data_IF_243974751377
#
_entry.id   IF_243974751377
#
_cell.length_a   1.000
_cell.length_b   1.000
_cell.length_c   1.000
_cell.angle_alpha   90.00
_cell.angle_beta   90.00
_cell.angle_gamma   90.00
#
_symmetry.space_group_name_H-M   'P 1'
#
loop_
_entity.id
_entity.type
_entity.pdbx_description
1 polymer ?
#
# COMPACT_ATOMS: atom_id res chain seq x y z
N UNK A 1 5.68 19.43 9.40
CA UNK A 1 6.47 18.60 9.11
C UNK A 1 6.44 18.32 7.60
N UNK A 2 7.64 18.55 6.64
CA UNK A 2 6.98 18.44 5.49
C UNK A 2 6.70 17.17 4.80
N UNK A 3 5.85 17.06 3.29
CA UNK A 3 5.60 15.49 3.77
C UNK A 3 6.56 14.86 2.67
N UNK A 4 7.46 15.10 2.03
CA UNK A 4 9.05 14.56 1.97
C UNK A 4 9.52 14.12 2.71
N UNK A 5 9.73 14.79 3.74
CA UNK A 5 10.89 14.45 5.21
C UNK A 5 9.71 13.22 5.69
N UNK A 6 8.38 13.04 6.21
CA UNK A 6 7.61 12.21 6.82
C UNK A 6 7.81 10.85 5.56
N UNK A 7 7.67 10.81 4.30
CA UNK A 7 7.79 9.81 3.69
C UNK A 7 8.99 9.08 3.63
N UNK A 8 10.62 9.93 3.75
CA UNK A 8 11.45 9.45 4.09
C UNK A 8 11.60 9.20 5.17
N UNK A 9 11.38 9.80 6.47
CA UNK A 9 11.30 8.91 7.91
C UNK A 9 10.77 8.09 8.13
N UNK A 10 9.68 7.97 7.69
CA UNK A 10 9.17 6.29 7.54
C UNK A 10 10.08 5.01 6.97
N UNK A 11 10.34 5.16 5.61
CA UNK A 11 11.04 4.69 4.96
C UNK A 11 12.42 4.60 6.00
N UNK A 12 13.03 4.97 6.93
CA UNK A 12 14.65 4.67 7.13
C UNK A 12 13.95 4.09 8.29
N UNK A 13 12.78 4.38 9.38
CA UNK A 13 12.62 3.84 10.46
C UNK A 13 12.22 2.58 10.63
N UNK A 14 11.50 2.32 9.15
CA UNK A 14 10.91 0.93 8.91
C UNK A 14 12.10 0.16 8.11
N UNK A 15 13.07 0.27 7.58
CA UNK A 15 14.17 0.26 7.05
C UNK A 15 15.09 -0.48 8.17
N UNK A 16 15.25 0.14 9.67
CA UNK A 16 16.21 -0.04 10.55
C UNK A 16 18.02 0.74 10.09
N UNK A 17 17.56 1.36 9.65
CA UNK A 17 18.98 2.37 8.41
C UNK A 17 19.04 3.64 8.81
N UNK A 18 20.05 4.32 9.19
CA UNK A 18 19.83 6.18 9.36
C UNK A 18 20.48 6.43 7.82
N UNK A 19 20.25 7.77 7.74
CA UNK A 19 21.08 8.33 6.29
C UNK A 19 22.51 7.91 6.57
N UNK A 20 23.18 7.51 5.60
CA UNK A 20 24.50 7.49 5.12
C UNK A 20 25.00 8.57 4.82
N UNK A 21 26.04 9.10 5.53
CA UNK A 21 27.03 10.54 5.71
C UNK A 21 28.22 9.88 5.62
N UNK A 22 29.15 11.16 4.70
CA UNK A 22 30.72 10.76 4.96
C UNK A 22 31.19 12.05 5.67
N UNK A 23 32.12 11.22 6.27
CA UNK A 23 33.02 12.32 7.44
C UNK A 23 33.98 13.25 6.21
N UNK A 24 34.41 14.54 6.81
CA UNK A 24 35.49 15.22 6.11
C UNK A 24 36.56 14.27 5.34
N UNK A 25 36.73 13.35 5.35
CA UNK A 25 38.03 12.83 5.05
C UNK A 25 37.49 11.93 3.57
N UNK A 26 36.19 12.10 3.24
CA UNK A 26 35.56 11.29 2.03
C UNK A 26 35.25 9.82 2.43
N UNK A 27 35.42 9.04 3.70
CA UNK A 27 35.08 7.53 4.35
C UNK A 27 33.88 7.70 4.60
N UNK A 28 33.07 6.50 4.27
CA UNK A 28 31.50 6.35 5.27
C UNK A 28 31.58 5.99 6.42
N UNK A 29 30.62 7.14 6.90
CA UNK A 29 30.20 7.22 8.52
C UNK A 29 29.80 6.17 8.79
N UNK A 30 30.03 5.24 10.37
CA UNK A 30 28.75 4.05 10.87
C UNK A 30 27.68 4.93 10.68
N UNK A 31 26.97 4.44 10.53
CA UNK A 31 25.63 4.35 10.36
C UNK A 31 24.51 3.83 11.56
N UNK A 32 24.21 4.51 11.95
CA UNK A 32 23.02 4.04 13.23
C UNK A 32 22.19 3.12 12.40
N UNK A 33 21.97 1.74 13.23
CA UNK A 33 21.01 1.07 13.20
C UNK A 33 20.49 0.45 14.42
N UNK A 34 18.83 0.07 13.61
CA UNK A 34 17.95 -0.29 14.92
C UNK A 34 16.85 -1.49 14.67
N UNK A 35 16.55 -2.00 15.53
CA UNK A 35 14.91 -2.94 15.29
C UNK A 35 13.74 -2.40 16.20
N UNK A 36 12.54 -2.30 15.93
CA UNK A 36 11.58 -1.42 16.66
C UNK A 36 10.64 -1.12 15.82
N UNK A 37 9.34 -1.33 16.26
CA UNK A 37 7.96 -0.85 16.16
C UNK A 37 7.83 0.45 16.74
N UNK A 38 7.66 1.41 15.87
CA UNK A 38 6.72 2.43 15.98
C UNK A 38 5.33 3.01 16.09
N UNK A 39 4.67 3.67 16.70
CA UNK A 39 3.38 4.21 16.58
C UNK A 39 3.68 5.81 15.88
N UNK A 40 2.97 5.86 15.22
CA UNK A 40 2.41 7.43 14.91
C UNK A 40 1.31 7.77 15.29
N UNK A 41 0.72 8.90 15.30
CA UNK A 41 -0.80 9.28 15.59
C UNK A 41 -0.59 11.14 14.52
N UNK A 42 -1.99 10.94 13.60
CA UNK A 42 -1.97 12.38 13.13
C UNK A 42 -3.51 11.70 12.66
N UNK A 43 -3.47 12.98 11.86
CA UNK A 43 -5.01 13.64 11.16
C UNK A 43 -5.44 13.28 9.54
N UNK A 44 -4.10 13.07 9.24
CA UNK A 44 -3.94 12.32 7.56
C UNK A 44 -3.19 11.37 7.53
N UNK A 45 -3.52 10.07 6.97
CA UNK A 45 -2.33 9.07 6.47
C UNK A 45 -1.13 9.64 5.65
N UNK A 46 -0.05 9.13 5.54
CA UNK A 46 1.09 8.89 4.98
C UNK A 46 0.78 9.35 3.62
N UNK A 47 -0.01 8.79 2.91
CA UNK A 47 -0.77 8.78 1.56
C UNK A 47 -1.06 9.93 1.54
N UNK A 48 -2.27 10.52 2.26
CA UNK A 48 -2.97 11.77 1.98
C UNK A 48 -2.11 13.05 2.44
N UNK A 49 -1.21 12.46 3.04
CA UNK A 49 0.17 13.55 3.15
C UNK A 49 1.02 13.90 2.19
N UNK A 50 1.50 12.39 1.37
CA UNK A 50 2.42 12.41 0.22
C UNK A 50 1.49 13.23 -1.07
N UNK A 51 0.19 12.82 -0.90
CA UNK A 51 -0.63 13.55 -2.59
C UNK A 51 -1.16 14.51 -2.50
N UNK A 52 -0.86 15.43 -1.55
CA UNK A 52 -1.17 16.82 -1.06
C UNK A 52 0.37 17.43 -1.90
N UNK A 53 1.50 16.98 -1.91
CA UNK A 53 2.62 17.34 -3.15
C UNK A 53 2.78 17.03 -4.57
N UNK A 54 1.62 16.09 -4.64
CA UNK A 54 2.05 15.43 -6.10
C UNK A 54 2.61 14.12 -5.90
N UNK A 55 3.23 13.87 -5.12
CA UNK A 55 4.09 12.58 -4.78
C UNK A 55 3.01 11.20 -4.16
N UNK A 56 3.64 10.23 -4.76
CA UNK A 56 2.76 8.97 -4.30
C UNK A 56 3.77 8.24 -2.97
N UNK A 57 3.10 7.69 -2.38
CA UNK A 57 3.85 6.72 -1.43
C UNK A 57 3.73 5.65 -2.64
N UNK A 58 5.22 4.95 -2.46
CA UNK A 58 5.57 3.60 -3.20
C UNK A 58 4.23 2.52 -2.27
N UNK A 59 3.53 1.44 -3.00
CA UNK A 59 3.17 0.31 -1.98
C UNK A 59 4.16 -0.04 -1.16
N UNK A 60 5.07 -0.39 -0.96
CA UNK A 60 6.21 -0.82 -0.26
C UNK A 60 6.54 0.47 1.26
N UNK A 61 5.65 1.58 1.16
CA UNK A 61 5.99 2.24 2.63
C UNK A 61 5.15 2.18 2.80
N UNK A 62 3.57 1.61 2.38
CA UNK A 62 2.26 1.59 3.24
C UNK A 62 2.24 0.60 3.86
N UNK A 63 2.80 -0.90 3.16
CA UNK A 63 3.26 -1.83 4.05
C UNK A 63 4.06 -2.05 4.95
N UNK A 64 4.85 -0.94 5.41
CA UNK A 64 6.16 -0.34 5.79
C UNK A 64 5.23 0.23 7.52
N UNK A 65 4.31 1.04 7.23
CA UNK A 65 3.50 2.20 8.13
C UNK A 65 2.11 1.68 7.99
N UNK A 66 1.76 0.96 8.44
CA UNK A 66 0.10 0.37 8.47
C UNK A 66 -0.81 0.89 9.14
N UNK A 67 -1.42 2.05 8.33
CA UNK A 67 -2.42 2.70 8.82
C UNK A 67 -3.78 2.35 9.21
N UNK A 68 -3.99 2.71 10.81
CA UNK A 68 -5.33 1.91 11.19
C UNK A 68 -6.20 3.20 11.52
N UNK A 69 -7.34 3.42 11.12
CA UNK A 69 -8.35 4.61 11.42
C UNK A 69 -8.43 4.66 13.15
N UNK A 70 -8.47 5.51 13.86
CA UNK A 70 -8.51 5.71 15.32
C UNK A 70 -10.16 5.64 15.52
N UNK A 71 -10.94 5.08 14.82
CA UNK A 71 -12.54 5.33 15.34
C UNK A 71 -13.05 3.35 15.90
N UNK A 72 -13.27 3.07 17.05
CA UNK A 72 -13.53 1.77 17.58
C UNK A 72 -14.97 1.63 16.34
N UNK A 73 -15.75 2.38 16.20
CA UNK A 73 -17.04 2.46 15.27
C UNK A 73 -18.04 2.70 16.21
N UNK A 74 -18.24 2.88 17.84
CA UNK A 74 -19.15 3.18 18.88
C UNK A 74 -19.59 4.44 19.35
N UNK A 75 -19.31 5.30 18.30
CA UNK A 75 -19.50 6.58 18.68
C UNK A 75 -18.13 7.36 19.84
N UNK A 76 -17.18 6.53 20.49
CA UNK A 76 -16.58 7.19 21.34
C UNK A 76 -15.27 6.97 21.22
N UNK A 77 -14.84 7.88 19.48
CA UNK A 77 -13.35 7.36 19.42
C UNK A 77 -12.89 6.16 19.58
N UNK A 78 -11.40 5.80 19.84
CA UNK A 78 -10.73 4.99 19.63
C UNK A 78 -11.17 3.58 20.86
N UNK A 79 -12.42 4.27 21.72
CA UNK A 79 -12.82 3.06 23.07
C UNK A 79 -14.14 2.51 22.36
N UNK A 80 -14.26 1.27 22.77
CA UNK A 80 -15.50 0.45 22.56
C UNK A 80 -16.17 0.42 24.00
N UNK A 81 -15.56 0.37 24.49
CA UNK A 81 -16.03 0.65 26.44
C UNK A 81 -15.46 1.69 27.13
N UNK A 82 -15.70 2.73 28.11
CA UNK A 82 -15.52 3.49 28.66
C UNK A 82 -15.21 3.35 30.19
N UNK A 83 -15.53 2.00 30.65
CA UNK A 83 -15.50 1.42 31.90
C UNK A 83 -16.19 2.94 32.53
N UNK A 84 -15.39 3.10 34.18
CA UNK A 84 -16.01 3.87 34.89
C UNK A 84 -15.98 5.13 35.20
N UNK A 85 -16.00 5.58 33.93
CA UNK A 85 -15.70 6.89 33.47
C UNK A 85 -16.73 7.65 32.77
N UNK A 86 -16.99 8.83 33.51
CA UNK A 86 -18.33 9.87 32.35
C UNK A 86 -18.39 10.00 31.18
N UNK A 87 -17.37 10.23 30.61
CA UNK A 87 -17.68 9.77 29.02
C UNK A 87 -15.97 9.55 28.74
N UNK A 88 -16.13 9.14 26.90
CA UNK A 88 -14.79 9.01 26.51
C UNK A 88 -14.01 9.83 26.40
N UNK A 89 -13.85 11.27 26.66
CA UNK A 89 -12.73 12.21 26.76
C UNK A 89 -12.21 12.13 28.25
N UNK A 90 -13.05 12.11 28.87
CA UNK A 90 -12.76 11.79 30.53
C UNK A 90 -12.05 10.77 30.41
N UNK A 91 -11.77 10.07 29.96
CA UNK A 91 -11.27 8.28 29.83
C UNK A 91 -9.90 8.82 29.28
N UNK A 92 -10.02 9.71 27.89
CA UNK A 92 -8.66 10.04 27.28
C UNK A 92 -7.80 10.88 28.75
N UNK A 93 -8.30 11.74 29.23
CA UNK A 93 -7.80 12.74 30.06
C UNK A 93 -6.93 11.85 31.42
N UNK A 94 -7.60 10.92 31.98
CA UNK A 94 -7.30 9.77 33.02
C UNK A 94 -6.03 9.20 32.70
N UNK A 95 -6.13 8.33 31.49
CA UNK A 95 -5.00 8.02 31.20
C UNK A 95 -3.80 8.44 30.65
N UNK A 96 -4.07 9.50 29.83
CA UNK A 96 -2.86 10.19 30.15
C UNK A 96 -2.29 10.71 31.58
N UNK A 97 -2.96 11.25 32.16
CA UNK A 97 -2.84 11.66 33.99
C UNK A 97 -2.11 10.32 34.10
N UNK A 98 -2.51 9.04 34.45
CA UNK A 98 -1.92 7.85 35.12
C UNK A 98 -0.73 7.61 34.36
N UNK A 99 -0.76 7.61 32.69
CA UNK A 99 0.46 7.19 31.93
C UNK A 99 1.44 8.18 32.39
N UNK A 100 1.49 9.00 33.07
CA UNK A 100 2.34 10.22 33.02
C UNK A 100 2.78 9.93 35.11
N UNK A 101 2.09 9.44 35.43
CA UNK A 101 2.66 9.14 36.66
C UNK A 101 3.23 7.26 36.91
N UNK A 102 2.49 6.74 36.70
CA UNK A 102 3.12 5.07 36.29
C UNK A 102 3.12 4.40 34.68
N UNK A 103 4.37 4.85 34.68
CA UNK A 103 5.35 4.08 33.39
C UNK A 103 5.84 3.32 33.78
N UNK A 104 6.74 2.40 32.67
CA UNK A 104 7.79 1.47 32.77
C UNK A 104 7.76 0.35 33.53
N UNK A 105 6.86 0.15 34.94
CA UNK A 105 6.66 -1.28 35.27
C UNK A 105 6.45 -2.36 35.12
N UNK A 106 5.78 -2.69 33.91
CA UNK A 106 5.11 -3.80 33.22
C UNK A 106 6.74 -4.25 31.96
N UNK A 107 7.04 -2.90 31.37
CA UNK A 107 8.20 -3.36 30.70
C UNK A 107 9.48 -4.10 30.91
N UNK A 108 9.67 -3.75 32.44
CA UNK A 108 10.87 -4.45 33.41
C UNK A 108 10.18 -5.81 33.24
N UNK A 109 9.09 -6.23 34.06
CA UNK A 109 8.50 -7.19 34.04
C UNK A 109 8.86 -8.42 32.95
N UNK A 110 8.01 -8.02 31.70
CA UNK A 110 8.11 -8.28 30.31
C UNK A 110 9.43 -8.88 30.40
N UNK A 111 10.65 -8.15 30.02
CA UNK A 111 12.12 -8.42 30.18
C UNK A 111 12.39 -9.47 30.74
N UNK A 112 12.21 -9.44 32.19
CA UNK A 112 12.98 -10.65 33.19
C UNK A 112 11.80 -11.70 32.84
N UNK A 113 10.57 -12.34 32.78
CA UNK A 113 9.50 -12.99 32.07
C UNK A 113 10.45 -13.33 30.30
N UNK A 114 11.03 -13.05 29.35
CA UNK A 114 11.64 -12.96 28.25
C UNK A 114 12.52 -13.85 28.56
N UNK A 115 13.62 -13.11 29.36
CA UNK A 115 14.83 -13.62 29.78
C UNK A 115 15.11 -14.95 30.54
N UNK A 116 13.89 -15.23 31.36
CA UNK A 116 13.87 -16.48 32.04
C UNK A 116 13.58 -17.59 31.11
N UNK A 117 12.94 -17.40 30.37
CA UNK A 117 12.20 -18.00 29.36
C UNK A 117 12.91 -18.21 28.04
N UNK A 118 14.20 -17.70 27.78
CA UNK A 118 14.62 -17.52 26.61
C UNK A 118 15.08 -19.47 25.72
N UNK A 119 14.94 -19.70 26.45
CA UNK A 119 14.95 -21.23 25.61
C UNK A 119 14.11 -21.71 24.59
N UNK A 120 12.93 -21.35 25.06
CA UNK A 120 11.87 -21.79 24.72
C UNK A 120 10.48 -20.61 24.10
N UNK A 121 10.94 -19.63 24.30
CA UNK A 121 10.42 -18.27 23.92
C UNK A 121 10.05 -17.96 22.49
N UNK A 122 11.54 -18.20 21.81
CA UNK A 122 11.61 -18.38 19.94
C UNK A 122 10.80 -18.67 19.14
N UNK A 123 10.78 -20.80 20.06
CA UNK A 123 10.08 -21.52 19.32
C UNK A 123 8.38 -21.35 19.66
N UNK A 124 7.77 -20.76 20.87
CA UNK A 124 6.37 -20.38 20.97
C UNK A 124 6.47 -19.14 20.33
N UNK A 125 6.97 -18.30 20.07
CA UNK A 125 6.43 -17.07 19.00
C UNK A 125 6.63 -17.56 17.84
N UNK A 126 7.11 -17.93 17.64
CA UNK A 126 7.33 -18.32 15.90
C UNK A 126 6.02 -19.33 15.33
N UNK A 127 5.90 -20.53 16.43
CA UNK A 127 4.26 -20.80 16.71
C UNK A 127 3.02 -20.29 16.63
N UNK A 128 3.29 -19.14 17.80
CA UNK A 128 1.55 -18.23 17.54
C UNK A 128 1.94 -17.12 16.56
N UNK A 129 2.89 -16.99 15.95
CA UNK A 129 2.91 -16.10 14.49
C UNK A 129 2.18 -16.79 13.78
N UNK A 130 2.50 -18.29 13.28
CA UNK A 130 2.11 -18.78 12.16
C UNK A 130 0.56 -19.27 12.30
N UNK A 131 0.27 -19.50 13.23
CA UNK A 131 -1.15 -19.63 14.11
C UNK A 131 -1.89 -18.13 13.91
N UNK A 132 -1.59 -17.12 13.98
CA UNK A 132 -2.13 -15.53 13.75
C UNK A 132 -2.35 -15.18 12.36
N UNK A 133 -1.42 -15.76 11.29
CA UNK A 133 -1.04 -15.31 10.32
C UNK A 133 -1.95 -16.42 9.63
N UNK A 134 -2.11 -17.52 9.92
CA UNK A 134 -3.50 -18.62 9.19
C UNK A 134 -4.50 -18.39 8.92
N UNK A 135 -4.80 -17.94 10.70
CA UNK A 135 -5.99 -17.53 10.89
C UNK A 135 -6.73 -15.97 9.91
N UNK A 136 -5.85 -15.54 9.60
CA UNK A 136 -6.22 -14.39 8.65
C UNK A 136 -5.57 -14.40 7.52
N UNK A 137 -5.11 -15.23 6.93
CA UNK A 137 -4.96 -16.02 5.38
C UNK A 137 -6.51 -15.80 4.82
N UNK A 138 -6.40 -14.81 3.49
CA UNK A 138 -7.84 -15.39 3.12
C UNK A 138 -7.26 -15.90 1.66
N UNK A 139 -8.22 -16.41 0.69
CA UNK A 139 -8.21 -16.59 -0.90
C UNK A 139 -7.66 -15.47 -1.56
N UNK A 140 -6.23 -15.79 -1.94
CA UNK A 140 -5.77 -14.64 -2.91
C UNK A 140 -4.74 -13.65 -1.87
N UNK A 141 -4.90 -13.78 -0.72
CA UNK A 141 -4.18 -12.95 0.02
C UNK A 141 -2.36 -12.64 -0.86
N UNK A 142 -2.23 -11.47 -1.11
CA UNK A 142 -0.91 -10.99 -1.42
C UNK A 142 0.04 -11.30 -1.20
N UNK A 143 1.55 -11.46 -1.07
CA UNK A 143 2.56 -11.21 -0.19
C UNK A 143 2.92 -9.99 0.51
N UNK A 144 2.17 -8.88 -0.39
CA UNK A 144 2.09 -7.77 0.47
C UNK A 144 1.36 -7.94 2.16
N UNK A 145 0.16 -8.55 1.62
CA UNK A 145 -0.79 -8.46 2.91
C UNK A 145 0.21 -9.61 3.95
N UNK A 146 0.40 -10.60 3.65
CA UNK A 146 1.02 -11.09 4.53
C UNK A 146 2.31 -10.73 5.39
N UNK A 147 2.90 -10.05 4.64
CA UNK A 147 4.24 -9.28 5.56
C UNK A 147 3.46 -8.33 6.41
N UNK A 148 2.36 -7.41 6.02
CA UNK A 148 1.82 -6.60 7.73
C UNK A 148 1.49 -7.51 8.47
N UNK A 149 0.24 -8.59 8.11
CA UNK A 149 -0.37 -9.32 8.75
C UNK A 149 0.61 -10.00 9.89
N UNK A 150 2.32 -10.56 9.17
CA UNK A 150 3.48 -10.89 10.38
C UNK A 150 3.78 -9.79 11.46
N UNK A 151 3.24 -8.67 11.12
CA UNK A 151 3.70 -7.39 12.14
C UNK A 151 2.75 -7.31 13.04
N UNK A 152 0.82 -7.19 13.11
CA UNK A 152 0.33 -7.52 13.65
C UNK A 152 0.30 -8.59 14.22
N UNK A 153 0.38 -10.02 14.09
CA UNK A 153 0.70 -10.93 14.10
C UNK A 153 1.90 -11.15 15.56
N UNK A 154 3.13 -10.05 15.39
CA UNK A 154 4.06 -9.97 16.53
C UNK A 154 3.14 -9.27 17.73
N UNK A 155 2.50 -8.07 17.71
CA UNK A 155 1.54 -7.71 18.44
C UNK A 155 0.59 -8.53 19.28
N UNK A 156 0.03 -9.34 18.35
CA UNK A 156 -0.81 -9.98 19.10
C UNK A 156 -0.36 -11.29 19.97
N UNK A 157 0.88 -11.59 19.55
CA UNK A 157 1.35 -12.37 20.58
C UNK A 157 2.10 -12.17 21.31
N UNK A 158 2.59 -10.72 21.85
CA UNK A 158 3.24 -10.02 22.72
C UNK A 158 2.31 -9.89 23.65
N UNK A 159 0.94 -9.47 23.44
CA UNK A 159 -0.13 -9.36 24.54
C UNK A 159 -0.49 -10.62 25.31
N UNK A 160 -0.66 -11.71 24.18
CA UNK A 160 -1.04 -13.18 24.77
C UNK A 160 0.16 -13.33 25.52
N UNK A 161 0.91 -13.68 25.03
CA UNK A 161 2.50 -13.69 26.43
C UNK A 161 2.22 -12.76 27.45
N UNK A 162 2.23 -11.80 27.55
CA UNK A 162 1.65 -11.03 28.41
C UNK A 162 0.55 -10.93 29.74
N UNK A 163 -0.31 -11.54 28.89
CA UNK A 163 -1.43 -12.16 29.28
C UNK A 163 -1.05 -13.36 30.23
N UNK A 164 -0.21 -14.80 29.31
CA UNK A 164 0.15 -15.89 30.36
C UNK A 164 1.13 -15.44 31.39
N UNK A 165 1.57 -14.60 31.41
CA UNK A 165 2.56 -13.83 32.41
C UNK A 165 2.25 -12.84 33.38
N UNK A 166 1.01 -12.68 33.65
CA UNK A 166 -0.27 -12.02 34.56
C UNK A 166 0.24 -10.59 34.52
N UNK A 167 0.71 -9.92 33.19
CA UNK A 167 0.97 -8.55 32.99
C UNK A 167 -0.09 -7.49 32.38
N UNK A 168 -1.08 -8.01 31.83
CA UNK A 168 -2.33 -7.69 31.20
C UNK A 168 -3.34 -7.29 31.89
N UNK A 169 -3.82 -8.32 32.50
CA UNK A 169 -5.06 -8.68 33.55
C UNK A 169 -6.34 -8.90 32.18
N UNK A 170 -5.84 -9.40 31.49
CA UNK A 170 -6.61 -9.83 29.86
C UNK A 170 -6.81 -11.27 30.02
N UNK A 171 -8.48 -11.60 29.55
CA UNK A 171 -8.86 -13.01 28.91
C UNK A 171 -7.72 -13.24 28.05
N UNK A 172 -7.50 -14.90 27.92
CA UNK A 172 -6.81 -15.44 27.20
C UNK A 172 -7.25 -15.46 25.44
N UNK A 173 -6.81 -15.16 24.27
CA UNK A 173 -7.28 -14.98 23.50
C UNK A 173 -7.86 -13.19 23.20
N UNK A 174 -7.58 -12.61 23.90
CA UNK A 174 -8.08 -10.87 24.13
C UNK A 174 -7.26 -10.17 23.23
N UNK A 175 -5.95 -10.57 23.37
CA UNK A 175 -5.21 -9.80 22.50
C UNK A 175 -4.90 -10.29 20.84
N UNK A 176 -5.36 -11.44 21.08
CA UNK A 176 -5.34 -12.01 19.09
C UNK A 176 -6.92 -11.52 18.51
N UNK A 177 -8.15 -11.31 19.44
CA UNK A 177 -8.69 -10.89 18.98
C UNK A 177 -9.05 -9.56 18.37
N UNK A 178 -8.49 -8.73 19.09
CA UNK A 178 -8.34 -7.15 19.25
C UNK A 178 -7.37 -6.94 18.29
N UNK A 179 -6.66 -7.70 17.86
CA UNK A 179 -5.14 -7.20 16.97
C UNK A 179 -6.02 -7.99 15.35
N UNK A 180 -6.54 -8.74 15.64
CA UNK A 180 -7.50 -9.56 13.97
C UNK A 180 -8.41 -8.45 13.80
N UNK A 181 -9.00 -7.59 14.86
CA UNK A 181 -10.19 -6.40 14.37
C UNK A 181 -9.28 -5.61 13.80
N UNK A 182 -8.08 -5.04 14.60
CA UNK A 182 -7.67 -3.95 13.54
C UNK A 182 -6.74 -4.42 12.14
N UNK A 183 -6.13 -5.63 12.43
CA UNK A 183 -6.32 -6.16 11.12
C UNK A 183 -7.01 -6.15 9.86
N UNK A 184 -8.60 -6.17 10.22
CA UNK A 184 -9.39 -6.43 9.19
C UNK A 184 -9.62 -4.82 8.85
N UNK A 185 -9.68 -3.91 10.27
CA UNK A 185 -10.31 -2.54 9.74
C UNK A 185 -9.03 -1.65 8.56
N UNK A 186 -7.60 -2.01 8.69
CA UNK A 186 -6.76 -1.73 8.14
C UNK A 186 -6.58 -2.74 6.51
N UNK A 187 -7.06 -3.97 6.96
CA UNK A 187 -7.25 -4.88 5.34
C UNK A 187 -8.33 -4.04 4.40
N UNK A 188 -9.78 -3.77 5.08
CA UNK A 188 -11.00 -3.00 4.46
C UNK A 188 -10.65 -1.82 4.06
N UNK A 189 -9.29 -0.49 4.23
CA UNK A 189 -9.04 0.57 4.41
C UNK A 189 -8.43 -0.07 3.13
N UNK A 190 -7.35 -0.87 2.89
CA UNK A 190 -6.21 -0.84 2.15
C UNK A 190 -6.93 -1.57 0.64
N UNK A 191 -7.85 -2.34 0.60
CA UNK A 191 -8.14 -3.23 -0.43
C UNK A 191 -9.02 -1.97 -0.85
N UNK A 192 -9.92 -1.25 -0.18
CA UNK A 192 -10.96 0.13 -0.80
C UNK A 192 -9.77 1.14 -1.36
N UNK A 193 -8.74 1.55 -0.94
CA UNK A 193 -7.25 2.41 -1.72
C UNK A 193 -6.92 1.80 -2.91
N UNK A 194 -6.67 0.56 -2.97
CA UNK A 194 -5.62 -0.05 -4.12
C UNK A 194 -7.25 0.42 -5.37
N UNK A 195 -8.47 0.14 -4.66
CA UNK A 195 -9.48 -0.04 -5.88
C UNK A 195 -9.84 1.25 -6.22
N UNK A 196 -9.57 2.31 -5.43
CA UNK A 196 -9.57 3.46 -5.85
C UNK A 196 -9.04 4.50 -6.78
N UNK A 197 -7.40 3.89 -6.59
CA UNK A 197 -6.57 4.01 -7.22
C UNK A 197 -6.69 3.07 -8.67
N UNK A 198 -7.08 2.19 -8.70
CA UNK A 198 -7.34 1.58 -9.80
C UNK A 198 -8.73 2.09 -10.40
N UNK A 199 -9.67 2.57 -9.57
CA UNK A 199 -10.28 3.16 -10.55
C UNK A 199 -10.05 4.49 -11.22
N UNK A 200 -9.26 5.14 -10.27
CA UNK A 200 -8.43 6.52 -10.94
C UNK A 200 -7.89 6.52 -12.28
N UNK A 201 -7.14 5.42 -12.73
CA UNK A 201 -6.54 4.99 -13.83
C UNK A 201 -7.48 4.45 -14.89
N UNK A 202 -8.76 4.09 -14.65
CA UNK A 202 -9.71 3.54 -15.48
C UNK A 202 -9.71 4.68 -15.96
N UNK A 203 -10.11 5.58 -15.11
CA UNK A 203 -11.03 7.01 -15.12
C UNK A 203 -9.94 7.97 -16.41
N UNK A 204 -8.87 7.55 -16.21
CA UNK A 204 -7.68 8.76 -17.05
C UNK A 204 -7.48 8.36 -18.56
N UNK A 205 -7.48 6.94 -18.12
CA UNK A 205 -7.61 5.98 -19.44
C UNK A 205 -8.37 6.35 -20.20
N UNK A 206 -10.04 6.39 -20.13
CA UNK A 206 -11.17 6.40 -20.27
C UNK A 206 -10.85 7.89 -21.14
N UNK A 207 -11.03 8.99 -20.09
CA UNK A 207 -10.94 9.85 -20.61
C UNK A 207 -10.34 10.58 -21.61
N UNK A 208 -8.98 10.10 -21.73
CA UNK A 208 -8.17 10.16 -22.89
C UNK A 208 -8.69 9.98 -24.20
N UNK A 209 -9.29 8.63 -24.24
CA UNK A 209 -10.34 7.95 -25.06
C UNK A 209 -11.04 8.68 -25.80
N UNK A 210 -12.27 9.67 -24.88
CA UNK A 210 -13.35 9.84 -24.94
C UNK A 210 -13.03 11.89 -25.85
N UNK A 211 -11.60 12.24 -25.09
CA UNK A 211 -11.09 13.42 -25.43
C UNK A 211 -10.27 13.31 -26.93
N UNK A 212 -9.47 12.34 -27.01
CA UNK A 212 -9.02 12.06 -28.04
C UNK A 212 -8.58 10.57 -29.06
N UNK A 213 -9.76 10.27 -29.32
CA UNK A 213 -10.05 8.76 -29.91
C UNK A 213 -10.46 8.93 -31.11
N UNK A 214 -11.03 10.28 -31.72
CA UNK A 214 -11.58 10.37 -33.11
C UNK A 214 -10.46 11.34 -33.93
N UNK A 215 -9.39 11.95 -32.75
CA UNK A 215 -8.42 13.06 -33.80
C UNK A 215 -6.79 12.68 -33.82
N UNK A 216 -6.39 12.11 -32.41
CA UNK A 216 -5.08 11.69 -32.64
C UNK A 216 -4.41 10.31 -33.44
N UNK A 217 -5.71 9.63 -33.05
CA UNK A 217 -5.78 8.16 -34.08
C UNK A 217 -5.45 7.88 -35.46
N UNK A 218 -4.83 7.53 -36.16
CA UNK A 218 -4.77 7.16 -36.95
C UNK A 218 -5.02 5.70 -37.79
N UNK A 219 -6.07 5.19 -38.98
CA UNK A 219 -5.90 4.07 -39.71
C UNK A 219 -5.16 2.83 -39.90
N UNK A 220 -4.70 1.96 -39.69
CA UNK A 220 -3.72 1.03 -39.64
C UNK A 220 -3.32 1.14 -41.24
N UNK A 221 -4.94 0.98 -42.02
CA UNK A 221 -4.43 0.51 -43.44
C UNK A 221 -4.72 1.73 -44.62
N UNK A 222 -4.70 2.91 -43.86
CA UNK A 222 -4.41 3.90 -44.83
C UNK A 222 -4.16 5.41 -43.92
N UNK A 223 -2.89 4.59 -43.04
CA UNK A 223 -2.01 5.72 -42.30
C UNK A 223 -1.49 7.41 -43.35
N UNK A 224 -1.62 8.07 -42.36
CA UNK A 224 -0.57 9.74 -43.02
C UNK A 224 -1.73 10.46 -43.32
N UNK A 225 -2.73 10.58 -42.98
CA UNK A 225 -3.80 11.96 -42.39
C UNK A 225 -3.04 12.95 -42.34
N UNK A 226 -2.82 13.84 -43.46
CA UNK A 226 -2.37 14.95 -43.23
C UNK A 226 -2.76 15.93 -42.18
N UNK A 227 -4.20 16.41 -42.12
CA UNK A 227 -5.24 16.27 -40.68
C UNK A 227 -4.25 16.17 -39.36
N UNK A 228 -4.28 15.51 -39.11
CA UNK A 228 -3.97 14.57 -37.76
C UNK A 228 -2.78 14.98 -37.21
N UNK A 229 -2.86 15.78 -36.06
CA UNK A 229 -1.84 16.33 -35.12
C UNK A 229 -1.72 15.50 -34.16
N UNK A 230 -0.31 15.60 -33.71
CA UNK A 230 0.22 14.71 -32.50
C UNK A 230 -0.17 13.60 -31.93
N UNK A 231 -0.19 12.89 -33.20
CA UNK A 231 -0.88 11.38 -33.15
C UNK A 231 -0.40 10.66 -32.03
N UNK A 232 -1.03 10.43 -31.32
CA UNK A 232 -1.32 9.34 -30.32
C UNK A 232 -1.01 7.99 -30.63
N UNK A 233 -1.71 7.36 -31.46
CA UNK A 233 -1.48 6.07 -31.87
C UNK A 233 -2.47 5.83 -33.42
N UNK A 234 -2.26 3.95 -33.78
CA UNK A 234 -3.41 3.53 -34.47
C UNK A 234 -4.85 3.33 -34.30
N UNK A 235 -5.78 3.13 -35.15
CA UNK A 235 -6.48 2.38 -34.88
C UNK A 235 -7.06 1.20 -36.10
N UNK A 236 -7.17 -0.02 -35.61
CA UNK A 236 -8.11 -0.66 -36.67
C UNK A 236 -9.68 -1.10 -36.24
N UNK A 237 -10.42 -1.17 -37.33
CA UNK A 237 -12.05 -1.92 -37.17
C UNK A 237 -11.82 -3.34 -37.44
N UNK A 238 -12.23 -3.74 -36.02
CA UNK A 238 -12.38 -5.16 -35.94
C UNK A 238 -13.98 -5.98 -36.83
N UNK A 239 -13.65 -6.90 -36.95
CA UNK A 239 -15.13 -7.58 -38.45
C UNK A 239 -16.51 -7.39 -36.99
N UNK A 240 -16.20 -7.04 -36.07
CA UNK A 240 -18.02 -6.72 -35.03
C UNK A 240 -18.03 -5.12 -35.46
N UNK A 241 -17.22 -4.35 -36.29
CA UNK A 241 -17.07 -2.70 -36.26
C UNK A 241 -16.68 -2.02 -35.43
N UNK A 242 -16.05 -2.34 -34.41
CA UNK A 242 -15.90 -1.76 -33.42
C UNK A 242 -13.77 -1.15 -33.48
N UNK A 243 -13.75 -0.29 -32.80
CA UNK A 243 -12.22 0.45 -32.83
C UNK A 243 -11.21 -0.09 -31.96
N UNK A 244 -10.51 -0.59 -32.14
CA UNK A 244 -9.33 -1.33 -31.73
C UNK A 244 -8.07 -0.01 -31.68
N UNK A 245 -7.94 0.28 -31.00
CA UNK A 245 -6.83 1.08 -30.31
C UNK A 245 -5.54 0.65 -30.47
N UNK A 246 -4.46 1.60 -30.65
CA UNK A 246 -3.06 0.83 -30.68
C UNK A 246 -2.28 1.93 -29.99
N UNK A 247 -2.15 2.57 -29.11
CA UNK A 247 -1.39 3.14 -28.55
C UNK A 247 0.58 4.07 -28.69
N UNK A 248 1.48 5.00 -29.02
CA UNK A 248 2.08 4.29 -29.11
C UNK A 248 3.01 4.10 -27.68
N UNK A 249 3.93 3.83 -27.39
CA UNK A 249 4.55 3.60 -26.37
C UNK A 249 5.03 5.23 -25.43
N UNK A 250 5.30 5.80 -25.91
CA UNK A 250 6.03 7.15 -25.40
C UNK A 250 4.45 8.05 -24.92
N UNK A 251 3.10 7.85 -26.04
CA UNK A 251 2.40 8.65 -25.66
C UNK A 251 1.81 7.88 -24.46
N UNK A 252 1.78 6.63 -24.06
CA UNK A 252 1.04 5.74 -22.94
C UNK A 252 1.59 5.97 -21.94
N UNK A 253 3.18 5.88 -21.91
CA UNK A 253 3.69 6.53 -20.92
C UNK A 253 3.33 8.01 -20.42
N UNK A 254 3.59 9.00 -20.98
CA UNK A 254 3.52 10.26 -20.92
C UNK A 254 2.72 11.26 -20.89
N UNK A 255 1.33 10.16 -21.13
CA UNK A 255 -0.02 10.78 -20.86
C UNK A 255 -1.04 10.04 -20.39
N UNK A 256 -1.22 8.95 -20.77
CA UNK A 256 -2.09 7.61 -20.07
C UNK A 256 -1.51 6.95 -18.90
N UNK A 257 -0.45 7.24 -18.25
CA UNK A 257 0.43 7.20 -17.77
C UNK A 257 1.13 8.63 -16.91
N UNK A 258 0.31 9.34 -16.90
CA UNK A 258 0.64 10.22 -15.98
C UNK A 258 0.14 10.76 -14.71
N UNK A 259 1.39 10.81 -14.12
CA UNK A 259 1.36 10.66 -12.21
C UNK A 259 1.19 9.58 -11.84
N UNK A 260 1.11 8.24 -12.87
CA UNK A 260 1.10 6.50 -12.33
C UNK A 260 2.37 5.97 -12.87
N UNK A 261 2.79 4.96 -11.85
CA UNK A 261 3.89 4.25 -12.41
C UNK A 261 3.44 2.83 -13.85
N UNK A 262 3.98 3.55 -15.25
CA UNK A 262 3.17 2.52 -16.31
C UNK A 262 3.46 1.67 -15.93
N UNK A 263 3.82 0.44 -15.24
CA UNK A 263 3.52 -1.05 -14.86
C UNK A 263 2.30 -1.32 -14.09
N UNK A 264 2.72 -0.38 -13.17
CA UNK A 264 0.89 -0.14 -12.54
C UNK A 264 -0.39 -0.45 -13.20
N UNK A 265 -0.18 0.58 -14.42
CA UNK A 265 -1.00 0.75 -15.31
C UNK A 265 -1.78 -0.26 -15.83
N UNK A 266 -0.45 -0.84 -16.88
CA UNK A 266 -0.61 -2.29 -17.43
C UNK A 266 -1.16 -2.94 -16.78
N UNK A 267 -0.81 -3.31 -15.26
CA UNK A 267 -1.60 -4.18 -14.54
C UNK A 267 -2.60 -4.42 -14.38
N UNK A 268 -3.34 -2.94 -13.93
CA UNK A 268 -4.82 -2.35 -13.65
C UNK A 268 -5.30 -2.98 -15.38
N UNK A 269 -5.12 -2.53 -16.31
CA UNK A 269 -5.75 -2.83 -17.87
C UNK A 269 -5.54 -3.81 -18.20
N UNK A 270 -4.66 -5.02 -17.74
CA UNK A 270 -4.69 -6.18 -17.99
C UNK A 270 -5.90 -6.91 -17.34
N UNK A 271 -5.71 -6.32 -15.97
CA UNK A 271 -7.00 -7.18 -14.78
C UNK A 271 -8.12 -6.99 -15.29
N UNK A 272 -8.38 -5.37 -15.38
CA UNK A 272 -9.70 -5.39 -16.06
C UNK A 272 -10.05 -5.42 -17.76
N UNK A 273 -9.08 -6.10 -18.60
CA UNK A 273 -9.07 -6.43 -20.26
C UNK A 273 -9.23 -5.72 -20.93
N UNK A 274 -8.94 -4.36 -20.51
CA UNK A 274 -8.63 -3.06 -21.68
C UNK A 274 -7.53 -3.38 -22.39
N UNK A 275 -6.61 -3.96 -21.59
CA UNK A 275 -5.09 -3.98 -22.68
C UNK A 275 -4.92 -5.21 -23.00
N UNK A 276 -4.56 -5.98 -24.56
CA UNK A 276 -4.64 -7.49 -24.62
C UNK A 276 -2.99 -7.41 -24.84
N UNK A 277 -2.35 -8.93 -24.58
CA UNK A 277 -1.39 -9.43 -24.37
C UNK A 277 -0.52 -10.26 -26.03
N UNK A 278 0.22 -9.62 -26.09
CA UNK A 278 1.31 -10.10 -27.78
C UNK A 278 0.62 -11.92 -27.32
N UNK A 279 1.05 -12.51 -28.38
CA UNK A 279 1.39 -13.70 -28.77
C UNK A 279 2.54 -14.81 -27.28
N UNK A 280 3.48 -14.03 -27.72
CA UNK A 280 4.46 -13.96 -26.48
C UNK A 280 4.42 -13.59 -24.91
N UNK A 281 3.82 -13.10 -24.83
CA UNK A 281 2.92 -12.68 -23.67
C UNK A 281 3.63 -11.20 -22.87
N UNK A 282 3.91 -10.46 -23.88
CA UNK A 282 4.12 -8.81 -23.79
C UNK A 282 3.13 -8.41 -23.47
N UNK A 283 3.09 -7.01 -22.97
CA UNK A 283 2.56 -5.78 -22.78
C UNK A 283 1.97 -5.01 -24.01
N UNK A 284 3.22 -5.42 -25.29
CA UNK A 284 3.34 -4.25 -26.24
C UNK A 284 3.08 -4.88 -27.72
N UNK A 285 2.70 -4.58 -28.58
CA UNK A 285 2.81 -5.32 -29.98
C UNK A 285 3.67 -4.44 -31.01
N UNK A 286 4.08 -4.97 -32.15
CA UNK A 286 4.61 -4.31 -33.07
C UNK A 286 4.10 -4.97 -34.48
N UNK A 287 2.50 -4.40 -34.59
CA UNK A 287 2.13 -4.60 -35.86
C UNK A 287 2.77 -4.19 -36.81
N UNK A 288 2.60 -4.59 -38.02
CA UNK A 288 3.08 -3.78 -39.50
C UNK A 288 2.36 -2.75 -39.53
N UNK A 289 2.34 -1.88 -39.75
CA UNK A 289 1.79 -0.47 -40.30
C UNK A 289 1.77 -0.06 -41.86
N UNK A 290 1.02 0.25 -42.90
CA UNK A 290 1.41 0.42 -44.19
C UNK A 290 2.07 1.75 -43.60
N UNK A 291 3.11 2.24 -44.77
CA UNK A 291 3.70 3.61 -44.66
C UNK A 291 4.97 3.64 -43.36
N UNK A 292 4.31 3.20 -42.26
CA UNK A 292 4.86 3.60 -41.03
C UNK A 292 6.07 2.14 -40.71
N UNK A 293 6.18 0.94 -40.54
CA UNK A 293 6.62 0.15 -40.34
C UNK A 293 5.78 -0.83 -39.59
N UNK A 294 7.10 -0.75 -38.19
CA UNK A 294 6.38 -1.86 -37.24
C UNK A 294 6.90 -0.78 -35.83
N UNK A 295 6.06 0.08 -35.53
CA UNK A 295 6.14 0.67 -34.10
C UNK A 295 5.63 -0.31 -33.17
N UNK A 296 5.75 -0.15 -31.52
CA UNK A 296 5.87 -0.42 -30.79
C UNK A 296 4.79 0.49 -29.89
N UNK A 297 3.71 -0.61 -30.07
CA UNK A 297 2.34 0.14 -29.40
C UNK A 297 1.75 -0.74 -27.95
N UNK A 298 0.63 -0.42 -27.48
CA UNK A 298 0.00 -0.68 -26.30
C UNK A 298 -1.69 -1.55 -26.61
N UNK A 299 -1.49 -2.61 -27.48
CA UNK A 299 -3.36 -2.83 -28.23
C UNK A 299 -4.33 -2.73 -26.77
N UNK A 300 -5.63 -2.14 -27.10
CA UNK A 300 -6.56 -2.01 -26.21
C UNK A 300 -7.61 -2.66 -27.00
N UNK A 301 -8.46 -3.08 -25.86
CA UNK A 301 -9.66 -3.82 -26.17
C UNK A 301 -10.71 -3.11 -26.94
N UNK A 302 -11.74 -3.87 -27.25
CA UNK A 302 -13.76 -3.05 -27.28
C UNK A 302 -13.94 -2.28 -25.85
N UNK A 303 -13.17 -3.12 -24.68
CA UNK A 303 -13.96 -2.56 -23.37
C UNK A 303 -14.08 -1.14 -22.83
N UNK A 304 -12.98 -0.42 -23.99
CA UNK A 304 -12.66 0.88 -23.54
C UNK A 304 -13.67 2.02 -23.61
#
# INVERSE_FOLDING_TARGET
>A
MDPREAGEATYLLANGQGKTRANRQGMAKPVSQWTLLFLSAGEESLMSLMARIGQRTNVGQEIRLADIEADAGFHMGIYECIHNQLSPVTMALSLKEYASQYYGAVGMEWLRKVVANRQTIASTITNKLAEFTSSVAMPGSTGQIMRVARRFALVAVAGELATQYGLTGWEEGQSFYAVQVCFRAWLDAFGREGNREDRAILAQVRSFFESHGASRFDNVRTPNNEHLHNRAGFYATDDEGYRVYMVLTEVFKKELCLGFDPKMVIQVLLNEGWLRLSPDGLPTHKPRIRGVGTPRVYKFTDKI
#
